data_IF_577797394260
#
_entry.id   IF_577797394260
#
_cell.length_a   1.000
_cell.length_b   1.000
_cell.length_c   1.000
_cell.angle_alpha   90.00
_cell.angle_beta   90.00
_cell.angle_gamma   90.00
#
_symmetry.space_group_name_H-M   'P 1'
#
loop_
_entity.id
_entity.type
_entity.pdbx_description
1 polymer ?
#
# COMPACT_ATOMS: atom_id res chain seq x y z
N UNK A 1 -14.94 -6.17 12.44
CA UNK A 1 -13.91 -5.77 11.16
C UNK A 1 -13.43 -4.62 11.27
N UNK A 2 -11.91 -4.14 11.23
CA UNK A 2 -11.52 -3.12 11.07
C UNK A 2 -11.16 -2.80 9.19
N UNK A 3 -11.87 -2.05 8.34
CA UNK A 3 -11.83 -1.91 6.91
C UNK A 3 -10.53 -1.62 6.70
N UNK A 4 -9.59 -2.71 6.15
CA UNK A 4 -8.17 -3.13 5.83
C UNK A 4 -7.94 -1.94 4.46
N UNK A 5 -8.85 -1.58 3.66
CA UNK A 5 -8.47 -0.29 2.94
C UNK A 5 -8.32 1.02 3.31
N UNK A 6 -9.05 1.16 4.84
CA UNK A 6 -8.95 2.91 5.12
C UNK A 6 -7.66 3.12 6.13
N UNK A 7 -6.41 2.22 5.34
CA UNK A 7 -5.14 2.07 6.35
C UNK A 7 -4.24 3.03 5.77
N UNK A 8 -3.95 2.27 4.46
CA UNK A 8 -2.95 3.04 3.54
C UNK A 8 -3.33 4.88 3.28
N UNK A 9 -2.34 5.74 3.56
CA UNK A 9 -2.20 6.73 3.66
C UNK A 9 -1.93 7.17 2.25
N UNK A 10 -1.27 6.66 1.64
CA UNK A 10 -1.02 6.97 -0.10
C UNK A 10 -0.34 5.73 -0.35
N UNK A 11 -0.39 5.53 -1.37
CA UNK A 11 0.06 4.66 -2.79
C UNK A 11 0.92 5.08 -3.92
N UNK A 12 2.09 4.36 -4.10
CA UNK A 12 2.93 4.83 -5.40
C UNK A 12 3.29 3.76 -6.21
N UNK A 13 3.26 3.80 -7.88
CA UNK A 13 3.74 2.95 -8.52
C UNK A 13 5.21 3.58 -9.23
N UNK A 14 6.02 2.56 -9.83
CA UNK A 14 6.88 3.09 -10.83
C UNK A 14 6.74 2.20 -12.41
N UNK A 15 6.64 3.29 -13.73
CA UNK A 15 5.99 3.15 -14.43
C UNK A 15 6.79 1.24 -15.17
N UNK A 16 5.91 0.72 -15.97
CA UNK A 16 6.59 -0.66 -16.79
C UNK A 16 6.88 -1.77 -15.61
N UNK A 17 6.83 -1.32 -14.10
CA UNK A 17 6.70 -2.44 -13.26
C UNK A 17 5.46 -3.01 -12.43
N UNK A 18 5.65 -3.80 -11.91
CA UNK A 18 4.37 -4.77 -10.96
C UNK A 18 4.72 -4.24 -9.53
N UNK A 19 4.93 -3.04 -9.12
CA UNK A 19 5.41 -2.36 -8.21
C UNK A 19 5.02 -1.88 -7.37
N UNK A 20 4.54 -1.64 -5.91
CA UNK A 20 3.79 -0.45 -5.50
C UNK A 20 4.36 -0.49 -4.15
N UNK A 21 4.23 0.81 -3.58
CA UNK A 21 4.78 1.72 -1.97
C UNK A 21 3.42 1.65 -1.29
N UNK A 22 3.51 0.99 -0.01
CA UNK A 22 2.31 1.57 0.74
C UNK A 22 2.44 2.66 1.93
N UNK A 23 2.30 3.32 2.61
CA UNK A 23 2.77 4.11 3.45
C UNK A 23 1.11 3.43 4.74
N UNK A 24 2.01 3.49 5.32
CA UNK A 24 0.56 2.35 6.56
C UNK A 24 1.21 2.90 8.09
N UNK A 25 0.20 3.33 8.94
CA UNK A 25 0.50 3.61 10.21
C UNK A 25 1.56 1.92 11.05
N UNK A 26 2.01 2.92 12.27
CA UNK A 26 3.05 1.88 13.13
C UNK A 26 1.71 1.25 13.88
N UNK A 27 1.81 -0.26 14.11
CA UNK A 27 1.34 -0.91 15.28
C UNK A 27 1.00 -0.23 16.82
N UNK A 28 2.37 0.68 17.07
CA UNK A 28 2.20 1.16 18.30
C UNK A 28 1.21 2.46 18.34
N UNK A 29 1.01 3.29 17.19
CA UNK A 29 0.29 4.33 16.83
C UNK A 29 1.04 5.85 16.20
N UNK A 30 2.48 5.26 16.64
CA UNK A 30 3.46 6.67 16.34
C UNK A 30 3.52 6.46 15.10
N UNK A 31 3.68 7.29 14.28
CA UNK A 31 4.32 7.42 12.75
C UNK A 31 3.92 6.58 11.59
N UNK A 32 4.48 6.49 10.66
CA UNK A 32 3.85 5.40 9.38
C UNK A 32 5.19 4.67 8.62
N UNK A 33 4.89 3.60 8.52
CA UNK A 33 6.20 2.83 7.85
C UNK A 33 5.63 2.56 6.29
N UNK A 34 6.83 2.80 5.33
CA UNK A 34 6.83 2.52 4.02
C UNK A 34 6.94 0.77 3.82
N UNK A 35 5.64 0.30 3.31
CA UNK A 35 5.85 -1.03 3.07
C UNK A 35 5.95 -1.31 1.13
N UNK A 36 6.86 -1.59 0.51
CA UNK A 36 7.06 -2.06 -0.87
C UNK A 36 6.63 -3.55 -0.87
N UNK A 37 5.60 -3.67 -2.20
CA UNK A 37 5.87 -5.41 -2.81
C UNK A 37 5.78 -5.48 -4.32
N UNK A 38 6.33 -6.19 -4.76
CA UNK A 38 7.36 -6.29 -6.10
C UNK A 38 6.31 -7.85 -6.42
N UNK A 39 5.98 -7.72 -7.97
CA UNK A 39 6.55 -9.00 -8.33
C UNK A 39 7.48 -9.18 -9.43
N UNK A 40 8.38 -10.26 -8.63
CA UNK A 40 9.64 -10.51 -9.11
C UNK A 40 10.07 -11.77 -9.13
N UNK A 41 10.20 -12.31 -10.15
CA UNK A 41 10.65 -14.27 -10.91
C UNK A 41 9.28 -14.66 -10.17
N UNK A 42 7.88 -14.38 -10.65
CA UNK A 42 7.26 -14.96 -9.70
C UNK A 42 6.60 -15.43 -9.14
N UNK A 43 7.18 -14.21 -7.93
CA UNK A 43 6.87 -13.93 -6.29
C UNK A 43 6.80 -12.75 -6.08
N UNK A 44 5.90 -12.28 -4.91
CA UNK A 44 5.57 -11.20 -4.66
C UNK A 44 6.83 -11.13 -3.43
N UNK A 45 7.69 -10.04 -3.50
CA UNK A 45 8.56 -9.81 -2.34
C UNK A 45 8.03 -8.68 -2.21
N UNK A 46 7.86 -8.59 -0.35
CA UNK A 46 7.46 -7.25 0.05
C UNK A 46 8.57 -6.98 0.87
N UNK A 47 9.37 -5.80 1.01
CA UNK A 47 10.37 -5.07 1.61
C UNK A 47 9.31 -4.30 2.38
N UNK A 48 9.81 -4.14 4.06
CA UNK A 48 9.80 -3.12 4.69
C UNK A 48 10.36 -3.58 5.93
N UNK A 49 11.10 -2.62 6.93
CA UNK A 49 11.56 -2.09 8.08
C UNK A 49 10.83 -2.06 9.10
N UNK A 50 10.17 -3.29 10.20
CA UNK A 50 9.44 -3.52 10.82
C UNK A 50 10.29 -4.54 12.04
N UNK A 51 10.12 -4.09 13.41
CA UNK A 51 10.48 -4.94 14.43
C UNK A 51 10.14 -6.10 14.63
N UNK A 52 9.14 -6.29 14.26
CA UNK A 52 8.26 -7.86 13.94
C UNK A 52 8.59 -8.53 13.04
N UNK A 53 9.47 -8.22 12.05
CA UNK A 53 10.01 -9.21 10.54
C UNK A 53 11.17 -9.67 11.21
N UNK A 54 11.96 -9.38 12.25
CA UNK A 54 13.60 -10.17 12.84
C UNK A 54 12.69 -10.69 13.14
N UNK A 55 11.71 -11.35 13.97
CA UNK A 55 11.41 -12.47 14.68
C UNK A 55 10.46 -13.39 13.94
N UNK A 56 9.12 -13.05 13.16
CA UNK A 56 7.85 -13.46 12.65
C UNK A 56 8.38 -13.31 10.43
N UNK A 57 8.06 -14.36 10.18
CA UNK A 57 8.20 -14.20 8.56
C UNK A 57 7.27 -13.30 7.76
N UNK A 58 6.24 -12.92 8.62
CA UNK A 58 5.01 -12.46 8.43
C UNK A 58 4.23 -11.40 9.18
N UNK A 59 3.91 -10.19 8.97
CA UNK A 59 3.29 -9.15 9.33
C UNK A 59 2.28 -8.21 9.08
N UNK A 60 1.15 -7.70 9.89
CA UNK A 60 -0.26 -7.58 9.48
C UNK A 60 -0.08 -6.64 8.36
N UNK A 61 1.34 -5.85 7.98
CA UNK A 61 1.47 -4.83 6.56
C UNK A 61 2.16 -5.52 5.93
N UNK A 62 2.95 -6.55 6.01
CA UNK A 62 2.97 -7.78 4.66
C UNK A 62 1.99 -8.14 4.13
N UNK A 63 0.57 -8.58 4.57
CA UNK A 63 -0.79 -9.12 4.56
C UNK A 63 -1.40 -7.51 3.46
N UNK A 64 -1.42 -6.59 4.25
CA UNK A 64 -2.16 -5.21 3.66
C UNK A 64 -1.17 -5.18 2.41
N UNK A 65 -0.15 -4.91 2.30
CA UNK A 65 0.68 -4.75 0.91
C UNK A 65 0.56 -6.04 -0.09
N UNK A 66 0.59 -7.00 0.05
CA UNK A 66 0.46 -8.42 -0.45
C UNK A 66 -1.27 -8.44 -1.65
N UNK A 67 -2.40 -7.91 -0.61
CA UNK A 67 -3.35 -7.41 -0.82
C UNK A 67 -3.55 -6.46 -1.50
N UNK A 68 -2.63 -5.06 -1.43
CA UNK A 68 -3.20 -3.84 -2.23
C UNK A 68 -2.23 -3.85 -3.58
N UNK A 69 -1.37 -4.90 -3.68
CA UNK A 69 -0.84 -5.13 -5.21
C UNK A 69 -1.63 -6.26 -6.26
N UNK A 70 -2.06 -7.10 -5.52
CA UNK A 70 -3.03 -7.57 -5.91
C UNK A 70 -4.43 -6.84 -6.54
N UNK A 71 -5.14 -6.07 -5.70
CA UNK A 71 -5.80 -5.25 -6.15
C UNK A 71 -5.71 -3.70 -7.03
N UNK A 72 -4.39 -3.40 -7.06
CA UNK A 72 -4.11 -2.69 -7.70
C UNK A 72 -3.75 -3.21 -9.25
N UNK A 73 -3.40 -4.53 -9.41
CA UNK A 73 -3.34 -4.98 -10.42
C UNK A 73 -3.84 -6.35 -10.61
N UNK A 74 -5.26 -5.71 -10.65
CA UNK A 74 -6.12 -7.32 -10.52
C UNK A 74 -6.46 -7.90 -11.86
N UNK A 75 -5.96 -7.39 -12.93
CA UNK A 75 -5.94 -8.03 -14.40
C UNK A 75 -4.88 -8.80 -14.43
N UNK A 76 -3.49 -8.40 -13.71
CA UNK A 76 -2.34 -9.79 -13.39
C UNK A 76 -2.72 -10.96 -12.74
N UNK A 77 -2.96 -12.37 -13.74
CA UNK A 77 -3.62 -13.34 -12.90
C UNK A 77 -2.51 -14.32 -12.44
N UNK A 78 -1.60 -13.58 -12.49
CA UNK A 78 -0.16 -14.28 -12.18
C UNK A 78 0.07 -14.32 -10.66
N UNK A 79 -0.26 -12.86 -9.72
CA UNK A 79 -0.36 -12.42 -8.95
C UNK A 79 -1.29 -13.52 -7.75
N UNK A 80 -2.58 -14.01 -8.74
CA UNK A 80 -3.07 -14.78 -7.90
C UNK A 80 -2.44 -15.62 -6.74
N UNK A 81 -1.53 -16.79 -7.82
CA UNK A 81 -0.98 -17.82 -6.71
C UNK A 81 0.39 -17.26 -7.02
N UNK A 82 0.79 -16.53 -7.04
CA UNK A 82 2.35 -16.03 -6.25
C UNK A 82 2.62 -16.19 -5.24
N UNK A 83 3.66 -16.70 -5.19
CA UNK A 83 4.02 -17.14 -3.63
C UNK A 83 4.42 -15.58 -3.03
N UNK A 84 4.25 -15.02 -1.74
CA UNK A 84 4.54 -14.14 -0.80
C UNK A 84 5.85 -14.34 -0.02
N UNK A 85 6.47 -13.54 -0.27
CA UNK A 85 8.18 -13.49 0.24
C UNK A 85 8.46 -12.23 0.93
N UNK A 86 8.62 -12.10 2.84
CA UNK A 86 8.34 -10.84 3.61
C UNK A 86 10.15 -10.86 3.40
N UNK A 87 10.65 -9.43 2.97
CA UNK A 87 12.20 -9.78 3.42
C UNK A 87 12.52 -8.16 4.47
N UNK A 88 13.36 -7.90 5.40
CA UNK A 88 13.69 -7.14 6.10
C UNK A 88 14.34 -6.15 5.63
N UNK A 89 14.14 -5.01 4.66
CA UNK A 89 14.71 -3.91 3.91
C UNK A 89 13.85 -2.38 4.15
N UNK A 90 14.76 -1.43 4.17
CA UNK A 90 13.84 -0.04 4.06
C UNK A 90 13.79 0.13 3.05
N UNK A 91 13.03 0.76 2.73
CA UNK A 91 11.83 1.21 1.35
C UNK A 91 12.20 2.77 1.63
N UNK A 92 12.81 2.97 0.61
CA UNK A 92 13.24 4.69 0.31
C UNK A 92 12.22 4.93 -0.96
N UNK A 93 11.83 6.14 -0.75
CA UNK A 93 11.07 7.01 -1.82
C UNK A 93 11.97 7.31 -3.00
N UNK A 94 11.67 7.19 -4.75
CA UNK A 94 12.34 7.32 -5.41
C UNK A 94 11.40 8.70 -6.47
N UNK A 95 12.65 9.19 -6.86
CA UNK A 95 11.74 10.26 -7.44
C UNK A 95 10.55 10.33 -9.02
N UNK A 96 11.15 8.89 -9.71
CA UNK A 96 10.22 8.38 -10.67
C UNK A 96 8.84 7.72 -10.35
N UNK A 97 8.84 7.41 -9.11
CA UNK A 97 7.58 6.84 -8.65
C UNK A 97 6.15 8.31 -8.66
N UNK A 98 5.04 7.37 -8.70
CA UNK A 98 4.18 7.79 -9.05
C UNK A 98 3.09 7.82 -7.88
N UNK A 99 2.50 8.90 -7.26
CA UNK A 99 1.32 9.06 -6.66
C UNK A 99 0.18 7.75 -7.14
N UNK A 100 -0.64 6.88 -6.81
CA UNK A 100 -1.90 6.35 -7.51
C UNK A 100 -2.93 6.61 -5.98
N UNK A 101 -4.12 6.34 -6.98
CA UNK A 101 -5.59 6.26 -6.15
C UNK A 101 -5.35 4.89 -4.83
N UNK A 102 -5.82 5.03 -3.82
CA UNK A 102 -6.04 4.18 -3.33
C UNK A 102 -7.08 2.68 -3.96
N UNK A 103 -6.94 2.16 -4.31
CA UNK A 103 -8.50 1.05 -4.49
C UNK A 103 -9.68 0.89 -3.11
N UNK A 104 -10.55 1.71 -3.81
CA UNK A 104 -11.69 2.05 -2.74
C UNK A 104 -11.34 2.46 -1.42
N UNK A 105 -10.18 3.50 -1.24
CA UNK A 105 -11.02 4.63 -0.39
C UNK A 105 -11.93 5.74 -1.56
N UNK A 106 -13.01 5.47 -1.08
CA UNK A 106 -13.94 6.23 -1.68
C UNK A 106 -13.39 7.77 -0.99
N UNK A 107 -13.52 8.35 -2.10
CA UNK A 107 -13.11 10.30 -2.37
C UNK A 107 -14.80 10.38 -1.40
N UNK A 108 -14.45 10.91 -0.55
CA UNK A 108 -16.00 11.89 0.04
C UNK A 108 -15.82 12.97 -1.10
N UNK A 109 -15.91 13.00 -2.82
CA UNK A 109 -16.32 14.01 -3.29
C UNK A 109 -17.09 15.50 -3.06
N UNK A 110 -18.01 15.36 -1.53
CA UNK A 110 -18.18 16.20 -0.82
C UNK A 110 -17.78 17.35 0.48
N UNK A 111 -16.62 17.94 -0.49
CA UNK A 111 -15.83 19.08 0.58
C UNK A 111 -15.42 19.94 -0.33
N UNK A 112 -15.89 20.19 -1.70
CA UNK A 112 -15.81 20.78 -2.38
C UNK A 112 -16.45 21.76 -3.40
N UNK A 113 -18.16 21.43 -2.65
CA UNK A 113 -19.26 22.25 -3.20
C UNK A 113 -20.27 22.65 -2.17
N UNK A 114 -19.79 23.68 -1.81
CA UNK A 114 -21.22 24.19 -0.71
C UNK A 114 -20.46 25.65 -0.05
N UNK A 115 -19.95 26.51 -0.97
CA UNK A 115 -19.89 27.65 -0.04
C UNK A 115 -20.03 28.68 -1.36
N UNK A 116 -21.18 28.53 -1.88
CA UNK A 116 -21.92 29.70 -2.28
C UNK A 116 -23.69 30.15 -1.53
N UNK A 117 -23.43 31.10 -1.26
CA UNK A 117 -24.53 32.18 -1.13
C UNK A 117 -25.49 31.65 -0.10
N UNK A 118 -25.76 32.47 0.99
CA UNK A 118 -26.53 32.47 1.75
C UNK A 118 -26.31 33.43 3.44
N UNK A 119 -25.74 34.85 2.86
CA UNK A 119 -26.19 36.04 3.99
C UNK A 119 -27.12 36.53 3.32
N UNK A 120 -28.26 36.77 4.07
CA UNK A 120 -29.19 37.95 3.31
C UNK A 120 -28.92 39.58 4.27
#
# INVERSE_FOLDING_TARGET
MVNKNRIAAALFTLSGQTSIIVSLPSSSGNGMYLTGASLLNGQIVIGHECPASRTRKSCWHTEIAAQTLKDVFWWKRELDSAPVISINRKVKMSEEWRQIPIPQAGVNEDESTNRNEHTA
#
